data_IF_034780345105
#
_entry.id   IF_034780345105
#
_cell.length_a   1.000
_cell.length_b   1.000
_cell.length_c   1.000
_cell.angle_alpha   90.00
_cell.angle_beta   90.00
_cell.angle_gamma   90.00
#
_symmetry.space_group_name_H-M   'P 1'
#
loop_
_entity.id
_entity.type
_entity.pdbx_description
1 polymer ?
#
# COMPACT_ATOMS: atom_id res chain seq x y z
N UNK A 1 -7.60 9.36 2.11
CA UNK A 1 -8.43 9.82 3.16
C UNK A 1 -9.63 9.18 2.97
N UNK A 2 -9.86 8.76 4.48
CA UNK A 2 -11.05 7.80 5.21
C UNK A 2 -11.85 8.64 6.09
N UNK A 3 -13.24 8.25 5.75
CA UNK A 3 -14.34 8.67 6.72
C UNK A 3 -15.31 7.39 7.31
N UNK A 4 -15.32 7.54 8.61
CA UNK A 4 -16.56 6.55 9.49
C UNK A 4 -17.38 6.87 10.06
N UNK A 5 -18.77 6.46 9.74
CA UNK A 5 -19.52 6.54 10.15
C UNK A 5 -20.31 5.51 11.09
N UNK A 6 -20.19 5.66 12.30
CA UNK A 6 -20.84 4.75 13.29
C UNK A 6 -22.24 4.54 13.45
N UNK A 7 -23.16 3.81 12.77
CA UNK A 7 -24.25 3.94 12.69
C UNK A 7 -24.96 3.10 13.76
N UNK A 8 -26.38 3.95 14.58
CA UNK A 8 -26.22 3.93 15.93
C UNK A 8 -28.11 3.46 15.86
N UNK A 9 -28.33 2.36 16.48
CA UNK A 9 -30.03 3.01 16.57
C UNK A 9 -30.58 2.42 17.76
N UNK A 10 -31.46 3.30 18.12
CA UNK A 10 -32.21 3.23 19.54
C UNK A 10 -33.67 2.80 19.60
N UNK A 11 -33.66 2.03 20.87
CA UNK A 11 -35.14 1.48 21.08
C UNK A 11 -35.82 2.58 22.03
N UNK A 12 -35.71 3.79 22.57
CA UNK A 12 -36.01 5.02 22.69
C UNK A 12 -35.89 4.70 24.26
N UNK A 13 -35.14 4.07 24.48
CA UNK A 13 -34.27 4.13 26.20
C UNK A 13 -32.44 4.12 26.29
N UNK A 14 -32.19 3.43 25.03
CA UNK A 14 -30.51 3.23 24.96
C UNK A 14 -30.25 3.33 23.46
N UNK A 15 -29.36 3.66 23.25
CA UNK A 15 -28.40 3.50 21.68
C UNK A 15 -27.47 2.76 21.88
N UNK A 16 -27.55 1.93 20.50
CA UNK A 16 -26.65 1.22 20.41
C UNK A 16 -25.63 0.91 18.92
N UNK A 17 -25.19 1.08 18.83
CA UNK A 17 -24.06 1.05 17.60
C UNK A 17 -24.41 -0.29 16.78
N UNK A 18 -24.11 -0.26 15.87
CA UNK A 18 -24.72 -1.77 15.06
C UNK A 18 -23.93 -2.14 14.02
N UNK A 19 -23.01 -0.72 13.30
CA UNK A 19 -22.10 -1.24 11.66
C UNK A 19 -20.94 0.27 12.05
N UNK A 20 -20.23 -0.03 11.14
CA UNK A 20 -19.35 1.14 10.68
C UNK A 20 -19.40 1.48 9.32
N UNK A 21 -20.10 2.53 8.72
CA UNK A 21 -19.82 2.55 7.37
C UNK A 21 -18.76 3.44 7.26
N UNK A 22 -17.82 3.00 6.61
CA UNK A 22 -16.09 3.52 5.82
C UNK A 22 -16.16 3.79 4.39
N UNK A 23 -16.07 4.99 4.15
CA UNK A 23 -15.52 5.66 3.02
C UNK A 23 -13.81 5.88 2.55
N UNK A 24 -13.32 5.21 1.90
CA UNK A 24 -11.63 5.72 1.24
C UNK A 24 -11.69 6.47 0.41
N UNK A 25 -11.66 7.71 0.27
CA UNK A 25 -10.93 8.40 -1.39
C UNK A 25 -9.54 8.22 -1.81
N UNK A 26 -9.29 7.48 -2.82
CA UNK A 26 -8.20 7.58 -3.26
C UNK A 26 -7.60 8.92 -4.19
N UNK A 27 -6.56 9.10 -3.44
CA UNK A 27 -6.00 10.55 -4.15
C UNK A 27 -4.68 9.61 -5.40
N UNK A 28 -4.57 10.54 -6.35
CA UNK A 28 -3.93 10.14 -7.47
C UNK A 28 -2.57 9.93 -7.11
N UNK A 29 -1.18 9.38 -7.31
CA UNK A 29 -0.30 9.57 -7.05
C UNK A 29 0.54 10.50 -8.12
N UNK A 30 1.04 11.56 -7.31
CA UNK A 30 1.42 12.49 -8.20
C UNK A 30 3.57 13.11 -8.23
N UNK A 31 3.78 13.26 -9.29
CA UNK A 31 5.37 13.13 -9.13
C UNK A 31 5.43 14.47 -8.79
N UNK A 32 6.46 15.08 -8.04
CA UNK A 32 7.21 15.99 -7.34
C UNK A 32 7.88 16.65 -8.56
N UNK A 33 8.33 17.86 -8.50
CA UNK A 33 8.95 18.57 -9.22
C UNK A 33 9.50 19.51 -8.94
N UNK A 34 9.60 20.46 -9.83
CA UNK A 34 9.99 22.15 -9.80
C UNK A 34 9.37 22.91 -10.38
N UNK A 35 7.71 23.75 -10.03
CA UNK A 35 7.09 24.11 -10.73
C UNK A 35 6.96 25.68 -10.26
N UNK A 36 6.89 26.73 -11.08
CA UNK A 36 6.90 28.21 -10.50
C UNK A 36 8.12 28.04 -9.29
N UNK A 37 9.61 27.86 -9.69
CA UNK A 37 10.29 27.60 -8.38
C UNK A 37 10.35 26.86 -7.50
N UNK A 38 8.90 26.28 -7.00
CA UNK A 38 8.43 25.77 -5.86
C UNK A 38 9.35 24.02 -6.12
N UNK A 39 9.80 23.54 -5.25
CA UNK A 39 10.24 22.13 -5.19
C UNK A 39 9.57 21.46 -4.32
N UNK A 40 8.48 20.56 -5.19
CA UNK A 40 7.27 19.90 -4.16
C UNK A 40 7.17 18.85 -3.47
N UNK A 41 8.87 18.06 -3.90
CA UNK A 41 8.85 16.99 -2.69
C UNK A 41 9.19 17.95 -1.31
N UNK A 42 10.28 19.15 -1.23
CA UNK A 42 10.21 19.51 -0.30
C UNK A 42 9.20 20.61 0.63
N UNK A 43 8.27 21.09 0.02
CA UNK A 43 6.47 21.01 0.05
C UNK A 43 5.40 20.51 0.58
N UNK A 44 5.98 19.13 0.19
CA UNK A 44 4.89 18.31 0.56
C UNK A 44 5.97 17.71 2.12
N UNK A 45 7.27 17.10 2.04
CA UNK A 45 8.16 17.16 3.42
C UNK A 45 7.80 18.32 4.41
N UNK A 46 7.43 19.59 4.41
CA UNK A 46 7.08 20.35 5.14
C UNK A 46 5.88 20.55 5.62
N UNK A 47 5.32 20.39 5.08
CA UNK A 47 3.57 20.25 5.33
C UNK A 47 3.43 18.82 5.76
N UNK A 48 3.95 17.64 5.67
CA UNK A 48 3.96 16.26 6.09
C UNK A 48 4.67 16.88 7.95
N UNK A 49 5.32 18.27 8.07
CA UNK A 49 6.00 18.10 9.08
C UNK A 49 4.79 19.05 10.43
N UNK A 50 3.73 19.30 9.53
CA UNK A 50 2.98 20.60 10.59
C UNK A 50 1.70 19.70 10.96
N UNK A 51 1.67 19.26 12.74
CA UNK A 51 0.30 19.17 13.03
C UNK A 51 -1.16 20.06 12.61
N UNK A 52 -1.39 20.28 11.73
CA UNK A 52 -2.41 21.03 11.17
C UNK A 52 -3.49 21.21 11.96
N UNK A 53 -3.71 20.24 12.64
CA UNK A 53 -4.97 20.44 13.81
C UNK A 53 -4.54 21.50 15.04
N UNK A 54 -3.10 21.82 15.07
CA UNK A 54 -2.65 22.62 16.17
C UNK A 54 -3.20 23.93 16.32
N UNK A 55 -3.89 24.50 17.85
CA UNK A 55 -4.40 25.87 17.81
C UNK A 55 -3.06 27.08 16.96
N UNK A 56 -2.47 26.95 17.57
CA UNK A 56 -1.19 27.90 17.28
C UNK A 56 -0.64 28.29 15.71
N UNK A 57 -1.21 27.64 14.80
CA UNK A 57 -0.97 27.59 13.44
C UNK A 57 -1.42 29.54 12.84
N UNK A 58 -2.16 29.81 13.80
CA UNK A 58 -2.84 30.86 13.39
C UNK A 58 -2.63 31.85 14.74
N UNK A 59 -3.05 33.32 14.77
CA UNK A 59 -2.77 34.51 15.62
C UNK A 59 -3.98 35.60 15.31
N UNK A 60 -4.86 36.18 16.61
CA UNK A 60 -5.85 37.19 16.04
C UNK A 60 -4.69 38.38 16.53
N UNK A 61 -5.09 38.79 15.06
CA UNK A 61 -4.52 40.44 15.33
C UNK A 61 -5.16 41.46 15.99
N UNK A 62 -4.59 42.69 16.25
CA UNK A 62 -5.52 43.65 17.14
C UNK A 62 -7.26 44.19 16.99
N UNK A 63 -7.41 43.58 15.44
CA UNK A 63 -8.96 43.70 15.34
C UNK A 63 -9.54 42.33 15.09
N UNK A 64 -8.99 40.92 15.81
CA UNK A 64 -9.40 39.59 16.29
C UNK A 64 -9.63 39.11 14.67
N UNK A 65 -9.05 39.45 13.57
CA UNK A 65 -8.57 38.76 12.59
C UNK A 65 -8.01 37.54 12.85
N UNK A 66 -7.94 36.23 12.23
CA UNK A 66 -7.07 35.35 12.95
C UNK A 66 -6.07 35.30 11.33
N UNK A 67 -4.78 35.19 11.61
CA UNK A 67 -3.80 35.18 10.61
C UNK A 67 -3.08 34.18 10.80
N UNK A 68 -2.92 33.42 9.54
CA UNK A 68 -1.35 32.34 9.60
C UNK A 68 -0.27 32.50 10.52
N UNK A 69 0.22 31.83 10.88
CA UNK A 69 1.54 32.43 11.35
C UNK A 69 2.92 32.21 10.33
N UNK A 70 4.19 32.82 10.26
CA UNK A 70 5.21 32.74 9.61
C UNK A 70 5.08 31.43 8.59
N UNK A 71 5.46 30.53 9.31
CA UNK A 71 5.56 28.99 8.62
C UNK A 71 4.00 28.58 8.02
N UNK A 72 3.09 29.12 8.30
CA UNK A 72 1.65 28.77 7.20
C UNK A 72 1.20 30.14 6.59
N UNK A 73 2.02 30.72 6.61
CA UNK A 73 2.15 31.72 5.70
C UNK A 73 2.91 31.39 4.54
N UNK A 74 3.97 31.15 4.41
CA UNK A 74 5.51 30.52 4.01
C UNK A 74 4.51 29.71 2.54
N UNK A 75 3.69 28.15 3.26
CA UNK A 75 3.70 27.46 2.88
C UNK A 75 2.15 28.23 1.66
N UNK A 76 0.85 29.11 2.22
CA UNK A 76 -0.21 29.52 1.58
C UNK A 76 0.69 30.19 0.32
N UNK A 77 1.63 30.76 0.47
CA UNK A 77 2.29 31.57 -0.77
C UNK A 77 2.94 30.58 -1.54
N UNK A 78 3.73 29.62 -1.54
CA UNK A 78 3.52 28.84 -2.19
C UNK A 78 2.48 27.83 -2.48
N UNK A 79 1.63 27.44 -2.34
CA UNK A 79 0.30 26.95 -2.77
C UNK A 79 -0.30 28.01 -3.70
N UNK A 80 -0.11 29.40 -3.42
CA UNK A 80 -0.52 30.53 -4.92
C UNK A 80 0.39 30.29 -5.64
N UNK A 81 1.69 30.20 -5.88
CA UNK A 81 2.16 30.02 -6.48
C UNK A 81 2.30 28.93 -7.56
N UNK A 82 1.97 27.62 -7.02
CA UNK A 82 2.17 26.26 -7.41
C UNK A 82 0.21 26.86 -8.08
N UNK A 83 -0.65 27.14 -7.57
CA UNK A 83 -2.24 27.38 -8.41
C UNK A 83 -1.66 28.21 -9.27
N UNK A 84 -1.04 28.92 -9.71
CA UNK A 84 -1.03 29.79 -10.91
C UNK A 84 0.04 28.97 -12.41
N UNK A 85 0.94 27.96 -11.66
CA UNK A 85 1.41 27.42 -12.61
C UNK A 85 0.54 26.13 -13.19
N UNK A 86 0.38 26.23 -14.60
CA UNK A 86 -0.22 25.01 -15.53
C UNK A 86 -0.26 23.41 -15.43
N UNK A 87 1.47 23.31 -14.74
CA UNK A 87 1.54 21.96 -14.43
C UNK A 87 1.60 21.69 -12.63
N UNK A 88 1.74 22.61 -11.94
CA UNK A 88 1.90 22.54 -10.81
C UNK A 88 0.55 22.70 -9.97
N UNK A 89 -0.32 23.05 -10.65
CA UNK A 89 -2.21 23.33 -10.38
C UNK A 89 -2.37 22.07 -9.73
N UNK A 90 -2.91 21.47 -10.43
CA UNK A 90 -3.15 19.95 -10.16
C UNK A 90 -2.49 19.10 -8.51
N UNK A 91 -1.11 19.46 -8.73
CA UNK A 91 -0.33 19.29 -7.66
C UNK A 91 -0.95 20.14 -6.17
N UNK A 92 -0.96 21.66 -6.57
CA UNK A 92 -1.32 21.45 -4.97
C UNK A 92 -3.13 21.76 -4.89
N UNK A 93 -3.76 21.78 -5.61
CA UNK A 93 -5.58 20.94 -5.46
C UNK A 93 -5.30 19.65 -4.78
N UNK A 94 -4.09 18.75 -4.82
CA UNK A 94 -4.21 17.53 -4.44
C UNK A 94 -3.64 17.49 -2.77
N UNK A 95 -2.13 18.68 -2.58
CA UNK A 95 -1.72 18.81 -0.94
C UNK A 95 -2.66 19.49 -0.37
N UNK A 96 -3.35 20.34 -1.14
CA UNK A 96 -4.87 21.20 -0.25
C UNK A 96 -5.56 20.10 0.68
N UNK A 97 -6.20 19.37 -0.67
CA UNK A 97 -6.84 18.04 -0.16
C UNK A 97 -6.28 17.23 1.26
N UNK A 98 -4.98 16.93 0.85
CA UNK A 98 -4.31 16.15 1.44
C UNK A 98 -4.03 16.26 3.04
N UNK A 99 -4.04 17.79 3.52
CA UNK A 99 -3.27 18.45 4.61
C UNK A 99 -4.57 19.27 5.38
N UNK A 100 -5.22 19.86 4.38
CA UNK A 100 -6.25 20.81 4.83
C UNK A 100 -7.80 20.27 5.41
N UNK A 101 -8.31 19.37 5.03
CA UNK A 101 -9.38 18.73 4.27
C UNK A 101 -10.49 18.84 5.89
N UNK A 102 -9.67 18.95 6.75
CA UNK A 102 -10.13 18.20 8.36
C UNK A 102 -9.82 19.37 9.03
N UNK A 103 -9.03 20.38 8.76
CA UNK A 103 -8.68 21.64 9.34
C UNK A 103 -9.51 22.76 9.50
N UNK A 104 -10.25 23.04 10.14
CA UNK A 104 -11.57 24.41 10.44
C UNK A 104 -10.78 25.46 9.86
N UNK A 105 -9.39 26.50 10.01
CA UNK A 105 -9.03 27.37 9.90
C UNK A 105 -8.89 27.08 8.18
N UNK A 106 -7.86 25.94 7.65
CA UNK A 106 -7.38 26.33 6.52
C UNK A 106 -8.11 25.63 5.06
N UNK A 107 -9.37 24.98 5.99
CA UNK A 107 -10.82 24.66 5.12
C UNK A 107 -11.02 25.90 3.99
N UNK A 108 -10.95 26.89 4.50
CA UNK A 108 -11.41 27.94 3.05
C UNK A 108 -10.22 28.75 2.75
N UNK A 109 -8.86 27.94 2.76
CA UNK A 109 -7.87 27.80 1.84
C UNK A 109 -8.13 26.95 0.39
N UNK A 110 -8.56 26.00 0.57
CA UNK A 110 -8.92 24.72 0.12
C UNK A 110 -9.69 25.61 -1.70
N UNK A 111 -8.84 25.57 -2.47
CA UNK A 111 -9.32 26.01 -3.90
C UNK A 111 -10.97 25.27 -4.04
N UNK A 112 -12.11 26.26 -5.05
CA UNK A 112 -12.88 25.40 -5.39
C UNK A 112 -12.72 23.82 -6.13
N UNK A 113 -11.81 24.59 -7.26
CA UNK A 113 -11.07 23.01 -8.15
C UNK A 113 -10.99 22.00 -7.40
N UNK A 114 -10.31 22.00 -5.86
CA UNK A 114 -9.86 20.86 -5.34
C UNK A 114 -10.81 20.23 -4.75
N UNK A 115 -11.94 20.85 -4.27
CA UNK A 115 -13.29 20.12 -4.06
C UNK A 115 -13.99 19.69 -4.93
N UNK A 116 -14.04 20.56 -6.21
CA UNK A 116 -14.34 19.36 -7.80
C UNK A 116 -13.77 18.26 -8.10
N UNK A 117 -12.43 18.66 -7.74
CA UNK A 117 -11.58 16.98 -7.97
C UNK A 117 -11.55 15.84 -7.04
N UNK A 118 -12.07 16.06 -5.47
CA UNK A 118 -11.85 15.48 -4.66
C UNK A 118 -13.76 15.25 -4.89
N UNK A 119 -14.88 15.29 -5.13
CA UNK A 119 -15.87 14.99 -5.71
C UNK A 119 -15.94 13.75 -6.33
N UNK A 120 -14.60 13.71 -7.37
CA UNK A 120 -14.43 13.16 -8.67
C UNK A 120 -13.94 12.23 -8.46
N UNK A 121 -13.00 12.07 -7.70
CA UNK A 121 -12.04 10.85 -7.13
C UNK A 121 -12.41 9.75 -6.45
N UNK A 122 -12.30 8.47 -6.96
CA UNK A 122 -12.71 7.08 -6.73
C UNK A 122 -12.54 6.79 -5.28
N UNK A 123 -13.68 6.65 -5.27
CA UNK A 123 -14.38 5.86 -3.47
C UNK A 123 -14.97 4.72 -3.16
N UNK A 124 -14.43 3.87 -2.78
CA UNK A 124 -14.62 2.63 -1.99
C UNK A 124 -15.17 2.88 -0.79
N UNK A 125 -16.42 2.27 -1.06
CA UNK A 125 -17.21 2.58 0.42
C UNK A 125 -17.68 0.98 0.37
N UNK A 126 -17.83 0.75 2.30
CA UNK A 126 -17.92 -0.50 2.80
C UNK A 126 -18.81 -0.81 3.99
N UNK A 127 -19.56 -1.14 4.44
CA UNK A 127 -20.28 -1.87 5.97
C UNK A 127 -19.34 -2.79 6.31
N UNK A 128 -18.92 -2.70 7.62
CA UNK A 128 -18.20 -3.70 8.68
C UNK A 128 -18.61 -3.68 9.73
N UNK A 129 -18.88 -4.89 10.30
CA UNK A 129 -18.87 -4.82 11.66
C UNK A 129 -18.03 -4.34 12.61
N UNK A 130 -18.60 -3.81 13.86
CA UNK A 130 -18.09 -2.69 14.98
C UNK A 130 -16.89 -3.51 15.42
N UNK A 131 -16.49 -4.94 15.58
CA UNK A 131 -15.17 -5.67 15.99
C UNK A 131 -14.31 -5.89 14.99
N UNK A 132 -14.45 -4.92 13.98
CA UNK A 132 -13.02 -4.85 12.92
C UNK A 132 -11.70 -4.33 12.89
N UNK A 133 -12.19 -3.33 13.57
CA UNK A 133 -11.11 -2.52 14.08
C UNK A 133 -10.91 -1.24 13.14
N UNK A 134 -10.33 -0.01 13.12
CA UNK A 134 -10.21 1.06 12.31
C UNK A 134 -9.06 0.56 11.06
N UNK A 135 -8.12 0.17 11.84
CA UNK A 135 -6.72 -0.06 10.95
C UNK A 135 -6.94 -1.01 10.62
N UNK A 136 -7.83 -1.99 10.33
CA UNK A 136 -8.21 -3.19 9.16
C UNK A 136 -8.82 -2.86 8.40
N UNK A 137 -10.09 -2.10 8.69
CA UNK A 137 -10.71 -1.46 7.76
C UNK A 137 -9.80 -0.89 6.68
N UNK A 138 -9.20 0.48 7.24
CA UNK A 138 -8.37 0.90 6.34
C UNK A 138 -7.19 0.31 5.37
N UNK A 139 -7.07 -0.90 6.00
CA UNK A 139 -6.24 -1.53 4.59
C UNK A 139 -6.75 -2.38 3.72
N UNK A 140 -7.80 -2.86 4.48
CA UNK A 140 -9.14 -3.60 3.35
C UNK A 140 -9.27 -2.66 2.69
N UNK A 141 -9.55 -1.21 2.69
CA UNK A 141 -10.22 -0.12 1.49
C UNK A 141 -9.11 0.44 1.00
N UNK A 142 -7.73 0.14 1.06
CA UNK A 142 -6.50 0.35 0.92
C UNK A 142 -6.36 -0.80 -0.52
N UNK A 143 -7.20 -1.57 -0.24
CA UNK A 143 -7.07 -3.15 -1.49
C UNK A 143 -6.07 -4.06 -0.88
N UNK A 144 -5.13 -3.96 0.40
CA UNK A 144 -4.67 -4.72 1.05
C UNK A 144 -5.11 -6.05 1.59
N UNK A 145 -4.81 -7.03 1.52
CA UNK A 145 -5.61 -8.13 2.27
C UNK A 145 -5.07 -8.09 3.79
N UNK A 146 -6.60 -8.53 4.45
CA UNK A 146 -6.31 -8.54 5.75
C UNK A 146 -7.24 -9.96 6.73
N UNK A 147 -6.78 -10.21 7.16
CA UNK A 147 -7.80 -11.43 7.78
C UNK A 147 -8.89 -10.98 8.63
N UNK A 148 -9.83 -11.44 8.48
CA UNK A 148 -11.13 -10.71 9.12
C UNK A 148 -11.48 -12.44 10.13
N UNK A 149 -11.82 -12.18 11.48
CA UNK A 149 -12.53 -12.70 12.13
C UNK A 149 -13.54 -12.38 12.53
N UNK A 150 -14.41 -13.75 11.98
CA UNK A 150 -15.88 -13.62 12.77
C UNK A 150 -17.63 -12.81 11.78
N UNK A 151 -16.36 -12.57 10.04
CA UNK A 151 -17.57 -12.61 8.85
C UNK A 151 -18.16 -13.91 8.98
N UNK A 152 -19.34 -13.98 9.42
CA UNK A 152 -20.26 -15.59 8.85
C UNK A 152 -20.02 -15.64 7.42
N UNK A 153 -19.10 -16.13 7.20
CA UNK A 153 -19.53 -17.16 6.17
C UNK A 153 -18.85 -18.72 6.46
N UNK A 154 -19.27 -19.93 5.45
CA UNK A 154 -19.65 -20.61 6.08
C UNK A 154 -18.32 -21.89 6.19
N UNK A 155 -17.47 -21.77 7.35
CA UNK A 155 -16.86 -23.00 7.44
C UNK A 155 -15.66 -22.45 8.22
N UNK A 156 -15.77 -22.55 9.22
CA UNK A 156 -14.68 -22.45 10.23
C UNK A 156 -13.04 -22.26 10.00
N UNK A 157 -12.90 -21.52 9.05
CA UNK A 157 -11.43 -21.15 8.82
C UNK A 157 -10.99 -19.29 8.83
N UNK A 158 -10.04 -18.98 9.34
CA UNK A 158 -10.01 -17.62 9.34
C UNK A 158 -9.45 -17.27 7.68
N UNK A 159 -10.63 -16.40 6.96
CA UNK A 159 -10.18 -16.35 5.82
C UNK A 159 -9.41 -14.88 5.50
N UNK A 160 -8.60 -14.75 4.54
CA UNK A 160 -8.25 -13.31 4.10
C UNK A 160 -9.08 -12.80 3.38
N UNK A 161 -9.40 -11.64 3.39
CA UNK A 161 -10.37 -10.49 2.54
C UNK A 161 -9.46 -9.57 1.87
N UNK A 162 -9.95 -9.33 0.76
CA UNK A 162 -9.06 -8.21 -0.19
C UNK A 162 -9.98 -7.42 -0.86
N UNK A 163 -10.22 -6.19 -1.41
CA UNK A 163 -11.41 -5.66 -2.04
C UNK A 163 -10.80 -5.92 -3.68
N UNK A 164 -11.41 -6.58 -4.31
CA UNK A 164 -11.05 -7.06 -5.86
C UNK A 164 -12.01 -6.16 -7.07
N UNK A 165 -11.57 -5.36 -7.50
CA UNK A 165 -12.22 -4.46 -8.76
C UNK A 165 -12.18 -4.84 -10.03
N UNK A 166 -13.59 -5.74 -10.62
CA UNK A 166 -13.71 -5.84 -11.76
C UNK A 166 -14.90 -4.73 -12.46
N UNK A 167 -14.53 -4.43 -13.52
CA UNK A 167 -15.61 -3.75 -14.63
C UNK A 167 -16.84 -2.91 -13.08
N UNK A 168 -15.47 -1.72 -12.74
CA UNK A 168 -16.31 -0.65 -12.36
C UNK A 168 -17.40 -0.74 -11.26
N UNK A 169 -17.33 -2.12 -10.38
CA UNK A 169 -17.39 -2.93 -8.65
C UNK A 169 -16.03 -3.12 -8.09
N UNK A 170 -16.58 -2.91 -6.90
CA UNK A 170 -14.97 -3.16 -6.23
C UNK A 170 -15.98 -4.00 -4.79
N UNK A 171 -15.51 -5.03 -4.69
CA UNK A 171 -16.01 -5.81 -3.92
C UNK A 171 -15.38 -6.87 -3.23
N UNK A 172 -15.61 -6.93 -1.58
CA UNK A 172 -14.78 -7.51 -0.53
C UNK A 172 -15.04 -8.99 -1.18
N UNK A 173 -13.46 -9.95 -1.58
CA UNK A 173 -13.58 -11.47 -2.04
C UNK A 173 -13.06 -11.82 -0.64
N UNK A 174 -13.27 -13.11 -0.46
CA UNK A 174 -12.33 -13.72 0.24
C UNK A 174 -11.60 -14.66 -0.29
N UNK A 175 -10.04 -14.62 0.19
CA UNK A 175 -8.86 -15.24 -0.54
C UNK A 175 -8.24 -15.93 0.06
N UNK A 176 -7.43 -17.13 -0.48
CA UNK A 176 -6.56 -18.21 0.12
C UNK A 176 -5.24 -17.35 0.64
N UNK A 177 -5.18 -17.36 1.81
CA UNK A 177 -3.13 -17.24 2.33
C UNK A 177 -3.12 -17.59 3.53
N UNK A 178 -1.89 -17.37 3.95
CA UNK A 178 -1.16 -18.24 5.23
C UNK A 178 -2.16 -18.42 6.06
N UNK A 179 -2.18 -18.80 7.07
CA UNK A 179 -2.60 -18.71 8.22
C UNK A 179 -1.79 -18.35 9.76
N UNK A 180 -2.73 -17.92 10.49
CA UNK A 180 -1.56 -17.24 11.91
C UNK A 180 -0.24 -18.15 12.51
N UNK A 181 -0.50 -19.22 12.04
CA UNK A 181 1.04 -20.11 12.48
C UNK A 181 1.82 -20.33 11.45
N UNK A 182 1.20 -20.29 10.05
CA UNK A 182 2.63 -20.10 8.75
C UNK A 182 3.04 -18.64 9.08
N UNK A 183 2.20 -17.53 9.39
CA UNK A 183 3.08 -16.29 9.43
C UNK A 183 3.98 -16.25 10.75
N UNK A 184 3.58 -17.01 11.64
CA UNK A 184 4.42 -17.48 12.54
C UNK A 184 6.23 -17.73 12.43
N UNK A 185 5.49 -18.71 11.81
CA UNK A 185 6.63 -19.44 11.33
C UNK A 185 7.73 -18.64 10.13
N UNK A 186 7.22 -17.93 9.18
CA UNK A 186 8.00 -17.56 8.43
C UNK A 186 8.58 -16.36 9.11
N UNK A 187 7.97 -15.77 10.13
CA UNK A 187 8.94 -14.27 10.86
C UNK A 187 9.97 -15.16 11.66
N UNK A 188 9.46 -16.34 12.53
CA UNK A 188 10.58 -17.27 12.88
C UNK A 188 12.01 -17.65 12.25
N UNK A 189 11.82 -17.67 10.87
CA UNK A 189 12.89 -17.78 9.99
C UNK A 189 13.40 -16.54 9.57
N UNK A 190 13.29 -15.43 9.87
CA UNK A 190 13.58 -13.69 9.50
C UNK A 190 14.65 -13.83 10.55
N UNK A 191 15.99 -13.08 10.31
CA UNK A 191 16.60 -12.63 11.82
C UNK A 191 15.74 -11.44 11.93
N UNK A 192 14.76 -11.31 12.94
CA UNK A 192 14.87 -10.76 13.52
C UNK A 192 14.78 -10.29 15.23
N UNK A 193 14.52 -9.32 15.81
CA UNK A 193 14.41 -9.22 17.25
C UNK A 193 13.01 -10.04 17.43
N UNK A 194 13.07 -10.80 18.63
CA UNK A 194 12.15 -11.71 18.79
C UNK A 194 10.99 -10.75 19.90
N UNK A 195 11.23 -9.82 20.38
CA UNK A 195 10.22 -9.16 20.93
C UNK A 195 9.58 -8.04 19.77
N UNK A 196 9.97 -8.04 18.50
CA UNK A 196 9.06 -7.52 17.35
C UNK A 196 8.12 -8.18 16.45
N UNK A 197 8.57 -9.31 16.98
CA UNK A 197 7.91 -10.51 16.14
C UNK A 197 6.12 -10.55 15.78
N UNK A 198 6.06 -10.78 17.40
CA UNK A 198 4.11 -10.34 17.77
C UNK A 198 3.56 -9.62 16.94
N UNK A 199 4.21 -7.98 17.36
CA UNK A 199 4.13 -7.09 16.97
C UNK A 199 3.43 -7.10 15.41
N UNK A 200 4.65 -7.54 14.72
CA UNK A 200 4.72 -7.66 13.29
C UNK A 200 3.87 -8.52 13.04
N UNK A 201 3.36 -9.50 13.87
CA UNK A 201 2.54 -10.70 13.34
C UNK A 201 0.94 -9.62 13.61
N UNK A 202 0.66 -9.00 14.60
CA UNK A 202 -0.19 -8.44 14.67
C UNK A 202 -0.81 -7.78 13.50
N UNK A 203 -0.03 -6.36 13.03
CA UNK A 203 0.34 -5.16 12.08
C UNK A 203 -0.29 -6.52 11.06
N UNK A 204 0.70 -7.27 10.84
CA UNK A 204 0.50 -8.43 8.75
C UNK A 204 -1.01 -8.89 8.64
N UNK A 205 -1.55 -9.55 10.25
CA UNK A 205 -2.85 -10.01 10.24
C UNK A 205 -3.69 -8.54 9.82
N UNK A 206 -3.51 -7.64 10.12
CA UNK A 206 -4.50 -6.20 9.96
C UNK A 206 -4.53 -5.84 8.42
N UNK A 207 -3.16 -6.45 7.52
CA UNK A 207 -3.15 -6.13 6.12
C UNK A 207 -2.29 -4.93 6.27
N UNK A 208 -1.46 -4.01 7.67
CA UNK A 208 0.16 -3.40 7.07
C UNK A 208 0.96 -3.77 6.21
N UNK A 209 1.80 -2.91 5.68
CA UNK A 209 2.85 -3.01 5.37
C UNK A 209 4.12 -2.78 6.51
N UNK A 210 4.78 -3.64 6.86
CA UNK A 210 6.11 -3.10 7.64
C UNK A 210 7.56 -2.79 8.00
N UNK A 211 7.73 -1.80 8.15
CA UNK A 211 9.48 -0.99 8.03
C UNK A 211 10.12 -1.75 9.39
N UNK A 212 10.98 -2.64 8.66
CA UNK A 212 11.76 -3.44 10.11
C UNK A 212 13.41 -3.54 9.84
N UNK A 213 14.32 -3.89 10.35
CA UNK A 213 15.61 -3.93 9.80
C UNK A 213 16.01 -5.62 10.13
N UNK A 214 16.42 -6.30 9.38
CA UNK A 214 16.89 -8.05 9.24
C UNK A 214 18.50 -7.47 9.36
N UNK A 215 18.76 -8.82 10.83
CA UNK A 215 19.82 -8.29 11.39
C UNK A 215 20.41 -9.86 10.95
N UNK A 216 21.06 -9.63 9.49
CA UNK A 216 21.79 -10.14 9.29
C UNK A 216 23.22 -10.26 9.15
N UNK A 217 23.90 -10.33 8.28
CA UNK A 217 25.84 -10.20 8.28
C UNK A 217 25.96 -8.66 8.41
N UNK A 218 24.73 -7.96 7.33
CA UNK A 218 24.31 -5.98 7.55
C UNK A 218 23.28 -6.11 7.79
N UNK A 219 22.95 -5.30 8.82
CA UNK A 219 21.64 -4.67 8.73
C UNK A 219 21.30 -3.89 7.93
N UNK A 220 20.08 -4.63 7.19
CA UNK A 220 19.28 -4.24 6.45
C UNK A 220 17.61 -3.76 6.28
N UNK A 221 17.51 -2.53 5.86
CA UNK A 221 15.93 -2.24 6.43
C UNK A 221 15.07 -3.16 5.38
N UNK A 222 14.26 -3.19 5.78
CA UNK A 222 13.17 -4.35 4.50
C UNK A 222 11.42 -3.12 4.81
N UNK A 223 10.74 -3.29 4.62
CA UNK A 223 9.20 -3.44 4.07
C UNK A 223 8.95 -4.90 4.22
N UNK A 224 8.08 -5.28 5.26
CA UNK A 224 7.54 -6.74 5.37
C UNK A 224 5.62 -6.66 5.00
N UNK A 225 5.41 -7.15 3.93
CA UNK A 225 4.21 -7.32 4.03
C UNK A 225 3.59 -8.60 3.48
N UNK A 226 2.26 -8.93 3.26
CA UNK A 226 1.59 -10.38 2.87
C UNK A 226 1.56 -10.54 1.41
N UNK A 227 2.21 -10.97 0.85
CA UNK A 227 1.78 -11.85 -1.20
C UNK A 227 0.86 -13.07 -0.90
N UNK A 228 -0.45 -12.64 -1.36
CA UNK A 228 -1.23 -13.53 -1.32
C UNK A 228 -1.44 -14.37 -2.65
N UNK A 229 -0.55 -14.33 -3.42
CA UNK A 229 -0.52 -15.25 -4.87
C UNK A 229 0.85 -16.60 -3.89
N UNK A 230 1.95 -16.55 -4.06
CA UNK A 230 2.71 -17.02 -2.84
C UNK A 230 2.12 -17.69 -1.60
N UNK A 231 1.32 -16.87 -1.28
CA UNK A 231 0.84 -16.74 0.43
C UNK A 231 2.15 -17.33 1.34
N UNK A 232 2.50 -16.14 1.08
CA UNK A 232 3.61 -16.06 2.17
C UNK A 232 4.33 -14.57 2.54
N UNK A 233 5.65 -13.75 3.00
CA UNK A 233 5.96 -12.86 3.32
C UNK A 233 6.25 -12.22 2.33
N UNK A 234 6.31 -11.20 1.71
CA UNK A 234 7.08 -10.28 0.93
C UNK A 234 8.06 -9.73 1.70
N UNK A 235 9.21 -9.58 0.97
CA UNK A 235 10.18 -8.48 1.51
C UNK A 235 10.83 -7.55 0.58
N UNK A 236 10.08 -6.48 0.73
CA UNK A 236 11.22 -5.44 -0.28
C UNK A 236 11.80 -4.10 0.18
N UNK A 237 13.42 -4.49 -0.34
CA UNK A 237 14.23 -3.54 -0.36
C UNK A 237 13.57 -1.80 -0.13
N UNK A 238 14.93 -0.81 0.44
CA UNK A 238 14.49 0.34 0.28
C UNK A 238 14.44 1.34 -1.35
N UNK A 239 14.81 0.55 -2.23
CA UNK A 239 15.09 0.96 -3.31
C UNK A 239 13.89 0.13 -4.23
N UNK A 240 12.81 -0.54 -3.86
CA UNK A 240 11.88 -1.24 -3.93
C UNK A 240 12.11 -2.23 -4.71
N UNK A 241 13.46 -3.28 -4.52
CA UNK A 241 13.53 -4.23 -5.41
C UNK A 241 12.71 -5.46 -4.05
N UNK A 242 12.39 -6.83 -4.54
CA UNK A 242 11.66 -8.12 -3.83
C UNK A 242 12.89 -8.68 -3.75
N UNK A 243 13.33 -8.88 -2.42
CA UNK A 243 13.79 -9.66 -1.69
C UNK A 243 13.96 -11.27 -1.51
N UNK A 244 14.31 -11.57 -2.94
CA UNK A 244 13.88 -13.36 -2.85
C UNK A 244 14.52 -13.91 -1.28
N UNK A 245 13.00 -14.85 -0.61
CA UNK A 245 13.54 -15.28 0.34
C UNK A 245 12.59 -16.46 0.38
N UNK A 246 13.03 -17.53 0.84
CA UNK A 246 12.36 -18.97 0.64
C UNK A 246 11.75 -19.31 2.05
N UNK A 247 10.64 -19.01 2.12
CA UNK A 247 9.99 -19.09 3.12
C UNK A 247 9.40 -20.79 3.14
N UNK A 248 8.88 -21.27 2.48
CA UNK A 248 8.62 -22.70 2.28
C UNK A 248 9.82 -23.50 1.81
N UNK A 249 10.34 -24.74 2.30
CA UNK A 249 11.24 -25.59 1.90
C UNK A 249 11.19 -26.30 0.96
N UNK A 250 11.10 -25.55 -0.13
CA UNK A 250 10.56 -26.39 -1.40
C UNK A 250 12.19 -26.53 -2.09
N UNK A 251 12.24 -28.03 -2.82
CA UNK A 251 13.39 -28.14 -3.26
C UNK A 251 13.83 -27.55 -4.43
N UNK A 252 14.91 -26.63 -4.45
CA UNK A 252 15.41 -26.02 -5.43
C UNK A 252 15.81 -26.67 -6.59
N UNK A 253 14.41 -26.74 -7.50
CA UNK A 253 14.55 -27.06 -8.99
C UNK A 253 15.90 -26.83 -9.38
N UNK A 254 17.50 -27.14 -9.47
CA UNK A 254 18.44 -26.95 -9.84
C UNK A 254 18.41 -25.64 -11.16
N UNK A 255 19.21 -24.32 -11.10
CA UNK A 255 18.91 -23.32 -12.51
C UNK A 255 18.93 -23.98 -13.74
N UNK A 256 17.90 -24.35 -14.68
CA UNK A 256 18.40 -24.75 -15.75
C UNK A 256 19.85 -24.00 -16.25
N UNK A 257 20.73 -25.07 -16.73
CA UNK A 257 21.81 -24.95 -17.22
C UNK A 257 21.66 -23.55 -17.79
N UNK A 258 22.33 -22.23 -17.39
CA UNK A 258 23.13 -21.22 -18.63
C UNK A 258 23.66 -22.03 -19.98
N UNK A 259 22.93 -21.78 -20.65
CA UNK A 259 23.56 -22.33 -22.13
C UNK A 259 25.06 -21.64 -22.45
N UNK A 260 26.27 -22.21 -21.73
CA UNK A 260 27.49 -21.91 -22.39
C UNK A 260 27.15 -22.28 -23.75
N UNK A 261 27.28 -21.00 -24.20
CA UNK A 261 27.87 -21.56 -26.19
C UNK A 261 29.18 -21.44 -25.88
N UNK A 262 29.71 -23.20 -25.80
CA UNK A 262 30.67 -24.15 -26.20
C UNK A 262 30.60 -24.00 -27.27
N UNK A 263 31.74 -23.16 -27.94
CA UNK A 263 32.14 -22.95 -29.58
C UNK A 263 33.02 -24.55 -30.00
N UNK A 264 32.22 -25.08 -30.53
CA UNK A 264 32.15 -26.64 -30.27
C UNK A 264 33.09 -26.35 -31.38
N UNK A 265 34.37 -26.87 -31.97
CA UNK A 265 35.19 -26.93 -33.02
C UNK A 265 34.47 -28.19 -34.14
N UNK A 266 34.17 -28.16 -35.21
CA UNK A 266 33.94 -28.89 -36.11
C UNK A 266 34.82 -30.20 -36.15
N UNK A 267 33.90 -31.16 -35.97
CA UNK A 267 34.58 -32.56 -36.17
C UNK A 267 34.07 -33.04 -37.54
N UNK A 268 35.58 -33.35 -38.42
CA UNK A 268 35.35 -34.71 -39.47
C UNK A 268 34.27 -35.57 -39.48
N UNK A 269 33.44 -35.25 -40.33
CA UNK A 269 32.69 -36.49 -40.90
C UNK A 269 33.19 -37.45 -41.31
N UNK A 270 33.20 -38.86 -40.48
CA UNK A 270 33.82 -39.76 -41.09
C UNK A 270 32.31 -40.14 -41.94
N UNK A 271 32.77 -40.34 -43.56
CA UNK A 271 31.76 -41.31 -44.19
C UNK A 271 31.95 -42.87 -43.99
N UNK A 272 30.98 -43.32 -43.18
CA UNK A 272 30.45 -45.02 -43.84
C UNK A 272 29.70 -45.48 -44.91
N UNK A 273 30.52 -45.85 -44.91
CA UNK A 273 30.72 -46.56 -46.76
C UNK A 273 29.41 -47.79 -46.53
N UNK A 274 28.62 -47.70 -47.48
CA UNK A 274 27.14 -48.36 -47.77
C UNK A 274 27.73 -49.98 -48.61
N UNK A 275 28.08 -51.07 -47.53
CA UNK A 275 27.75 -52.48 -48.60
C UNK A 275 26.74 -52.45 -49.22
N UNK A 276 26.24 -52.77 -50.27
CA UNK A 276 24.84 -53.20 -50.95
C UNK A 276 25.28 -54.42 -50.97
N UNK A 277 23.88 -55.34 -50.40
CA UNK A 277 23.84 -56.95 -50.82
C UNK A 277 22.58 -56.99 -51.94
N UNK A 278 22.68 -57.63 -52.88
CA UNK A 278 22.07 -57.92 -53.85
C UNK A 278 22.32 -59.63 -54.03
N UNK A 279 21.08 -60.51 -54.31
CA UNK A 279 21.11 -61.68 -53.92
C UNK A 279 21.26 -62.88 -55.04
N UNK A 280 21.52 -63.62 -54.43
CA UNK A 280 21.56 -65.24 -55.18
C UNK A 280 20.38 -65.86 -56.33
N UNK A 281 20.88 -65.90 -57.36
CA UNK A 281 20.04 -67.33 -58.45
C UNK A 281 19.32 -66.49 -59.92
N UNK A 282 19.96 -66.96 -60.68
CA UNK A 282 20.46 -68.53 -61.60
C UNK A 282 21.84 -68.30 -62.40
#
# INVERSE_FOLDING_TARGET
FIDYEIMVTSDGKEFKATQIDATFTRYPDFKHGIYNGIKTAELADKMDAIDWERDDLYTFDEQDMAQPTPEAMDILDAMELLLRDENGRDLALNLQLHHWIDTPFFDAHIHADAWELFHKLPKVAHTFPLDTGARRIYNLLCGRPAMLDGLKQSRGYTTWHQFVTHENKTELQPKEGPSKYELRTFLAMLPLDDMHKDHLLSKLLSGDRCLTTLHGIQKTEVEISIDMDTRSLKLTAANGDIIPYNFRLEQQSPPAAQQTFSRTKPKLAHIKKNKKRKGRGI
#
